data_IF_462166075135
#
_entry.id   IF_462166075135
#
_cell.length_a   1.000
_cell.length_b   1.000
_cell.length_c   1.000
_cell.angle_alpha   90.00
_cell.angle_beta   90.00
_cell.angle_gamma   90.00
#
_symmetry.space_group_name_H-M   'P 1'
#
loop_
_entity.id
_entity.type
_entity.pdbx_description
1 polymer ?
#
# COMPACT_ATOMS: atom_id res chain seq x y z
N UNK A 1 4.52 11.54 -1.52
CA UNK A 1 4.16 11.65 -0.43
C UNK A 1 3.78 13.33 -0.07
N UNK A 2 2.64 14.03 0.22
CA UNK A 2 2.41 15.23 0.02
C UNK A 2 2.82 16.31 1.36
N UNK A 3 3.31 17.02 1.16
CA UNK A 3 4.13 17.94 2.26
C UNK A 3 3.54 19.24 1.87
N UNK A 4 3.44 20.28 3.16
CA UNK A 4 2.83 21.52 3.04
C UNK A 4 3.53 22.91 4.11
N UNK A 5 4.09 23.91 3.74
CA UNK A 5 4.74 24.51 5.08
C UNK A 5 5.05 26.11 5.27
N UNK A 6 5.62 26.95 5.65
CA UNK A 6 6.41 28.28 5.41
C UNK A 6 7.88 27.70 5.40
N UNK A 7 8.50 28.29 4.63
CA UNK A 7 10.14 28.89 4.32
C UNK A 7 10.40 29.82 5.64
N UNK A 8 11.33 29.57 6.19
CA UNK A 8 11.80 31.09 7.42
C UNK A 8 12.25 31.95 6.70
N UNK A 9 12.90 31.70 5.46
CA UNK A 9 14.09 32.74 4.93
C UNK A 9 13.04 33.66 4.01
N UNK A 10 12.32 33.12 3.33
CA UNK A 10 11.35 34.54 2.34
C UNK A 10 10.20 34.10 2.80
N UNK A 11 9.84 33.76 4.15
CA UNK A 11 8.25 33.60 4.82
C UNK A 11 7.38 33.57 3.71
N UNK A 12 7.63 32.20 3.00
CA UNK A 12 6.44 31.81 1.40
C UNK A 12 6.37 30.92 1.67
N UNK A 13 4.93 30.48 2.05
CA UNK A 13 3.90 29.11 1.83
C UNK A 13 4.63 28.40 0.55
N UNK A 14 4.50 27.12 0.61
CA UNK A 14 4.92 26.32 -0.29
C UNK A 14 4.32 24.84 -0.17
N UNK A 15 4.12 24.37 -1.35
CA UNK A 15 3.80 22.41 -1.19
C UNK A 15 4.58 21.78 -2.34
N UNK A 16 4.98 20.81 -1.62
CA UNK A 16 6.20 19.64 -1.97
C UNK A 16 5.13 18.32 -2.41
N UNK A 17 4.60 17.84 -3.62
CA UNK A 17 4.44 16.79 -4.11
C UNK A 17 5.67 15.92 -4.74
N UNK A 18 5.86 14.97 -4.01
CA UNK A 18 6.89 13.45 -4.03
C UNK A 18 6.65 12.44 -4.41
N UNK A 19 7.01 11.84 -5.67
CA UNK A 19 6.65 10.78 -6.12
C UNK A 19 7.38 10.32 -6.85
N UNK A 20 8.30 8.81 -6.22
CA UNK A 20 9.39 8.49 -6.12
C UNK A 20 10.59 9.05 -5.94
N UNK A 21 11.60 9.11 -6.53
CA UNK A 21 12.43 10.52 -6.63
C UNK A 21 12.13 11.81 -7.14
N UNK A 22 11.42 12.08 -7.56
CA UNK A 22 10.83 13.44 -8.20
C UNK A 22 10.23 14.30 -7.48
N UNK A 23 10.14 15.56 -7.16
CA UNK A 23 9.39 16.56 -6.23
C UNK A 23 8.87 17.58 -6.97
N UNK A 24 7.61 18.04 -7.07
CA UNK A 24 7.00 19.06 -7.43
C UNK A 24 7.07 20.06 -6.26
N UNK A 25 7.95 21.01 -6.60
CA UNK A 25 7.50 22.09 -5.51
C UNK A 25 7.09 23.07 -5.89
N UNK A 26 6.10 23.48 -5.49
CA UNK A 26 5.37 24.84 -5.52
C UNK A 26 5.37 26.04 -4.13
N UNK A 27 5.76 26.95 -4.64
CA UNK A 27 5.23 28.69 -4.10
C UNK A 27 4.24 29.28 -4.28
N UNK A 28 3.49 29.35 -3.00
CA UNK A 28 1.81 30.17 -2.99
C UNK A 28 2.31 31.68 -3.50
N UNK A 29 1.74 32.24 -4.06
CA UNK A 29 1.58 33.61 -4.80
C UNK A 29 0.95 34.42 -3.55
N UNK A 30 1.66 35.62 -2.92
CA UNK A 30 1.62 36.16 -2.30
C UNK A 30 0.54 38.01 -2.60
N UNK A 31 1.14 37.86 -3.66
CA UNK A 31 0.92 39.09 -4.82
C UNK A 31 0.26 38.63 -6.11
N UNK A 32 -0.85 39.70 -6.52
CA UNK A 32 -1.32 39.31 -8.02
C UNK A 32 -1.55 41.18 -8.53
N UNK A 33 -1.89 40.67 -9.82
CA UNK A 33 -2.42 42.42 -10.21
C UNK A 33 -3.64 42.42 -10.39
N UNK A 34 -4.37 43.19 -9.63
CA UNK A 34 -5.82 43.39 -9.53
C UNK A 34 -6.22 44.67 -10.16
N UNK A 35 -6.78 44.88 -11.28
CA UNK A 35 -7.07 46.09 -11.87
C UNK A 35 -6.50 47.23 -12.35
N UNK A 36 -4.76 46.23 -12.36
CA UNK A 36 -3.46 47.25 -12.83
C UNK A 36 -3.14 47.51 -11.67
N UNK A 37 -3.75 47.09 -10.29
CA UNK A 37 -2.72 47.46 -8.77
C UNK A 37 -2.46 45.93 -8.27
N UNK A 38 -1.06 46.28 -7.80
CA UNK A 38 -0.55 45.18 -6.98
C UNK A 38 -0.76 45.06 -5.58
N UNK A 39 -2.05 43.54 -5.45
CA UNK A 39 -2.29 43.77 -4.31
C UNK A 39 -2.14 42.32 -3.87
N UNK A 40 -2.13 42.12 -2.43
CA UNK A 40 -1.98 40.68 -1.13
C UNK A 40 -2.99 39.98 -1.55
N UNK A 41 -2.62 38.37 -1.73
CA UNK A 41 -3.62 37.56 -2.00
C UNK A 41 -3.31 36.85 -1.07
N UNK A 42 -4.47 35.59 -0.49
CA UNK A 42 -4.33 34.78 0.86
C UNK A 42 -4.21 33.50 0.29
N UNK A 43 -3.68 32.35 0.69
CA UNK A 43 -3.42 31.25 -0.07
C UNK A 43 -4.26 30.23 1.01
N UNK A 44 -5.01 28.93 0.75
CA UNK A 44 -5.41 28.06 2.00
C UNK A 44 -5.14 26.66 1.16
N UNK A 45 -4.62 26.00 2.07
CA UNK A 45 -4.89 24.70 1.20
C UNK A 45 -6.29 24.03 1.80
N UNK A 46 -7.00 23.04 0.51
CA UNK A 46 -8.41 22.71 1.08
C UNK A 46 -8.35 21.02 1.06
N UNK A 47 -8.30 20.37 2.16
CA UNK A 47 -7.05 19.51 2.20
C UNK A 47 -8.72 18.44 2.24
N UNK A 48 -10.03 18.78 2.14
CA UNK A 48 -10.70 17.90 2.27
C UNK A 48 -12.13 18.69 0.79
N UNK A 49 -11.32 19.37 -0.08
CA UNK A 49 -12.51 19.29 -1.14
C UNK A 49 -12.46 18.12 -1.90
N UNK A 50 -12.94 17.53 -2.09
CA UNK A 50 -13.27 16.15 -2.30
C UNK A 50 -14.49 16.01 -3.49
N UNK A 51 -14.44 16.35 -4.23
CA UNK A 51 -15.40 16.24 -5.52
C UNK A 51 -15.32 14.65 -5.70
N UNK A 52 -15.91 13.92 -5.04
CA UNK A 52 -16.49 12.57 -5.13
C UNK A 52 -15.24 11.83 -4.77
N UNK A 53 -15.35 10.51 -3.58
CA UNK A 53 -14.43 10.17 -3.39
C UNK A 53 -14.18 8.59 -4.40
N UNK A 54 -13.20 8.68 -5.03
CA UNK A 54 -12.76 7.68 -5.78
C UNK A 54 -11.54 7.75 -4.85
N UNK A 55 -11.10 6.63 -4.01
CA UNK A 55 -9.80 6.33 -3.62
C UNK A 55 -9.45 5.40 -4.56
N UNK A 56 -9.06 6.12 -5.89
CA UNK A 56 -7.80 5.83 -6.71
C UNK A 56 -6.65 5.86 -6.00
N UNK A 57 -5.99 4.63 -6.20
CA UNK A 57 -4.55 4.44 -4.97
C UNK A 57 -3.47 5.04 -6.32
N UNK A 58 -3.63 6.02 -7.26
CA UNK A 58 -2.73 6.08 -8.72
C UNK A 58 -2.65 7.97 -8.90
N UNK A 59 -3.70 8.23 -8.42
CA UNK A 59 -4.15 9.70 -8.22
C UNK A 59 -3.44 10.81 -6.91
N UNK A 60 -2.61 11.30 -6.75
CA UNK A 60 -2.10 12.74 -5.66
C UNK A 60 -2.82 14.04 -6.03
N UNK A 61 -3.97 14.44 -5.38
CA UNK A 61 -4.05 15.53 -5.86
C UNK A 61 -4.47 16.52 -4.63
N UNK A 62 -4.20 17.70 -4.72
CA UNK A 62 -4.35 18.59 -3.50
C UNK A 62 -4.73 20.08 -3.83
N UNK A 63 -5.68 20.76 -3.60
CA UNK A 63 -6.23 21.80 -4.29
C UNK A 63 -6.24 23.06 -3.22
N UNK A 64 -5.85 23.97 -3.47
CA UNK A 64 -5.22 25.43 -3.28
C UNK A 64 -6.75 26.30 -3.77
N UNK A 65 -6.74 26.84 -2.33
CA UNK A 65 -7.84 27.88 -2.70
C UNK A 65 -6.98 29.58 -2.52
N UNK A 66 -7.34 29.95 -3.64
CA UNK A 66 -6.26 31.40 -3.78
C UNK A 66 -7.64 32.72 -3.61
N UNK A 67 -7.41 33.22 -2.53
CA UNK A 67 -8.40 34.18 -1.71
C UNK A 67 -8.52 35.81 -2.34
N UNK A 68 -8.74 36.10 -3.74
CA UNK A 68 -8.51 37.50 -3.91
C UNK A 68 -9.75 37.91 -3.42
N UNK A 69 -9.58 39.82 -2.94
CA UNK A 69 -10.71 40.89 -2.55
C UNK A 69 -11.11 40.76 -3.56
N UNK A 70 -12.47 41.92 -3.67
CA UNK A 70 -13.15 42.53 -4.68
C UNK A 70 -12.08 42.90 -6.15
N UNK A 71 -12.56 42.72 -7.20
CA UNK A 71 -12.27 43.42 -8.09
C UNK A 71 -13.25 43.53 -8.76
N UNK A 72 -13.07 44.41 -10.46
CA UNK A 72 -13.66 44.69 -11.07
C UNK A 72 -13.80 44.45 -13.10
N UNK A 73 -12.33 43.53 -13.08
CA UNK A 73 -11.97 43.51 -14.35
C UNK A 73 -11.06 42.67 -14.90
N UNK A 74 -10.17 42.36 -14.05
CA UNK A 74 -8.88 41.38 -14.54
C UNK A 74 -8.48 41.22 -12.86
N UNK A 75 -7.90 39.96 -12.76
CA UNK A 75 -6.92 39.22 -11.96
C UNK A 75 -6.15 38.80 -13.21
N UNK A 76 -4.54 39.13 -12.45
CA UNK A 76 -3.50 38.15 -13.25
C UNK A 76 -2.65 37.85 -12.02
N UNK A 77 -2.23 36.78 -12.16
CA UNK A 77 -1.45 35.63 -11.06
C UNK A 77 -0.34 34.84 -12.02
N UNK A 78 0.50 34.92 -11.06
CA UNK A 78 2.11 33.88 -11.67
C UNK A 78 2.70 33.06 -10.52
N UNK A 79 1.89 32.16 -10.96
CA UNK A 79 2.66 30.51 -9.96
C UNK A 79 3.60 29.94 -10.03
N UNK A 80 4.61 30.04 -9.58
CA UNK A 80 5.73 29.47 -9.70
C UNK A 80 6.15 27.79 -9.16
N UNK A 81 5.98 27.26 -10.16
CA UNK A 81 6.52 25.69 -9.70
C UNK A 81 7.95 25.18 -10.36
N UNK A 82 8.35 24.49 -9.68
CA UNK A 82 9.70 23.69 -9.97
C UNK A 82 9.45 22.32 -9.84
N UNK A 83 10.39 21.33 -10.81
CA UNK A 83 10.56 20.12 -10.29
C UNK A 83 11.75 19.80 -10.21
N UNK A 84 11.75 19.11 -8.79
CA UNK A 84 13.47 18.76 -8.31
C UNK A 84 13.39 17.23 -8.13
N UNK A 85 14.80 16.73 -8.64
CA UNK A 85 15.07 15.70 -8.27
C UNK A 85 15.34 15.41 -6.95
N UNK A 86 14.50 14.85 -6.07
CA UNK A 86 15.26 14.38 -4.78
C UNK A 86 16.63 13.08 -4.57
N UNK A 87 16.83 13.21 -3.67
CA UNK A 87 18.10 12.00 -4.01
C UNK A 87 17.74 10.70 -3.04
N UNK A 88 16.76 11.18 -2.28
CA UNK A 88 16.02 9.94 -2.00
C UNK A 88 14.64 10.03 -1.94
N UNK A 89 14.59 8.53 -2.84
CA UNK A 89 12.97 8.27 -2.98
C UNK A 89 11.82 8.62 -1.82
N UNK A 90 10.63 8.97 -2.51
CA UNK A 90 9.04 8.90 -1.34
C UNK A 90 9.73 7.86 -0.52
N UNK A 91 9.83 7.90 0.91
CA UNK A 91 9.83 6.98 1.92
C UNK A 91 8.74 6.45 2.09
N UNK A 92 8.08 4.93 2.11
CA UNK A 92 7.04 3.89 2.19
C UNK A 92 5.97 4.38 3.29
N UNK A 93 7.12 4.85 4.53
CA UNK A 93 6.56 4.52 6.07
C UNK A 93 6.46 5.85 6.75
N UNK A 94 6.20 7.29 5.99
CA UNK A 94 5.99 8.05 5.92
C UNK A 94 4.39 8.42 6.20
N UNK A 95 3.90 9.31 7.09
CA UNK A 95 2.08 9.97 7.52
C UNK A 95 1.55 9.99 6.51
N UNK A 96 2.47 10.60 5.59
CA UNK A 96 2.06 11.20 4.33
C UNK A 96 1.86 10.55 3.23
N UNK A 97 2.56 9.02 3.20
CA UNK A 97 3.05 8.57 1.69
C UNK A 97 1.35 7.56 1.83
N UNK A 98 0.67 7.87 0.46
CA UNK A 98 0.03 7.38 -0.64
C UNK A 98 -0.13 5.92 -0.95
N UNK A 99 1.23 5.87 -1.87
CA UNK A 99 2.29 4.93 -2.31
C UNK A 99 2.25 3.59 -1.20
N UNK A 100 1.19 3.06 -0.63
CA UNK A 100 1.64 2.11 -0.38
C UNK A 100 2.72 1.03 -0.62
N UNK A 101 3.97 1.07 0.02
CA UNK A 101 4.96 -0.01 -0.98
C UNK A 101 4.14 -1.43 -0.31
N UNK A 102 3.40 -1.71 -1.24
CA UNK A 102 3.48 -3.49 -1.76
C UNK A 102 4.75 -4.10 -2.12
N UNK A 103 5.62 -3.14 -1.95
CA UNK A 103 7.02 -4.03 -1.86
C UNK A 103 7.82 -4.35 -0.45
N UNK A 104 6.94 -4.17 0.49
CA UNK A 104 7.33 -5.26 1.17
C UNK A 104 6.39 -6.56 0.54
N UNK A 105 7.57 -7.16 -0.19
CA UNK A 105 7.31 -8.61 -0.48
C UNK A 105 7.01 -9.63 1.44
N UNK A 106 5.44 -9.17 1.08
CA UNK A 106 5.01 -10.11 2.57
C UNK A 106 5.46 -11.93 2.72
N UNK A 107 6.62 -12.01 2.91
CA UNK A 107 7.67 -12.88 3.96
C UNK A 107 6.72 -13.15 4.91
N UNK A 108 6.93 -14.29 4.69
CA UNK A 108 5.97 -14.83 6.57
C UNK A 108 6.65 -14.50 7.43
N UNK A 109 5.96 -13.95 8.87
CA UNK A 109 7.12 -14.05 9.94
C UNK A 109 7.38 -15.24 10.32
N UNK A 110 8.19 -14.76 11.07
CA UNK A 110 9.19 -16.25 11.34
C UNK A 110 8.05 -17.30 12.26
N UNK A 111 7.14 -16.59 12.83
CA UNK A 111 6.03 -17.75 13.66
C UNK A 111 5.50 -18.22 12.76
N UNK A 112 4.90 -17.92 11.75
CA UNK A 112 4.28 -18.69 10.58
C UNK A 112 4.66 -19.63 9.96
N UNK A 113 6.26 -19.35 9.71
CA UNK A 113 7.10 -20.47 8.62
C UNK A 113 7.26 -21.22 9.96
N UNK A 114 7.41 -20.96 11.04
CA UNK A 114 7.45 -22.30 12.38
C UNK A 114 6.58 -23.02 12.15
N UNK A 115 5.33 -21.84 12.37
CA UNK A 115 3.70 -22.76 12.57
C UNK A 115 3.79 -23.90 11.24
N UNK A 116 4.10 -23.34 10.06
CA UNK A 116 4.14 -24.45 8.98
C UNK A 116 4.82 -25.64 8.69
N UNK A 117 6.02 -25.24 9.28
CA UNK A 117 7.13 -26.63 9.41
C UNK A 117 6.61 -27.45 10.67
N UNK A 118 6.34 -26.94 11.66
CA UNK A 118 5.99 -27.82 12.80
C UNK A 118 4.66 -28.44 12.24
N UNK A 119 3.39 -27.68 11.50
CA UNK A 119 2.06 -28.39 11.05
C UNK A 119 2.71 -29.81 10.19
N UNK A 120 3.22 -29.15 9.03
CA UNK A 120 3.74 -30.20 8.14
C UNK A 120 4.44 -31.63 8.58
N UNK A 121 5.55 -31.68 9.61
CA UNK A 121 6.02 -32.64 10.56
C UNK A 121 5.06 -33.26 11.14
N UNK A 122 3.81 -32.92 11.94
CA UNK A 122 3.06 -33.87 12.63
C UNK A 122 2.00 -33.98 11.47
N UNK A 123 1.71 -33.59 10.79
CA UNK A 123 0.62 -34.15 9.78
C UNK A 123 1.28 -35.19 8.90
N UNK A 124 2.60 -35.37 8.43
CA UNK A 124 3.49 -36.80 7.76
C UNK A 124 3.56 -38.15 8.82
N UNK A 125 3.29 -37.25 10.28
CA UNK A 125 3.72 -38.31 11.26
C UNK A 125 2.24 -39.32 10.98
N UNK A 126 1.26 -38.68 11.04
CA UNK A 126 -0.34 -39.14 11.49
C UNK A 126 -0.10 -39.87 10.50
N UNK A 127 -0.29 -39.35 8.96
CA UNK A 127 -0.65 -39.81 7.43
C UNK A 127 0.14 -40.95 7.27
N UNK A 128 1.47 -41.10 7.75
CA UNK A 128 2.55 -42.64 7.93
C UNK A 128 1.75 -44.07 8.79
N UNK A 129 1.03 -43.35 10.16
CA UNK A 129 1.10 -43.94 11.49
C UNK A 129 -0.37 -44.49 10.71
N UNK A 130 -1.54 -43.57 9.67
CA UNK A 130 -2.72 -44.45 9.20
C UNK A 130 -2.69 -44.91 8.38
N UNK A 131 -1.64 -45.15 7.20
CA UNK A 131 -1.33 -45.54 5.84
C UNK A 131 -0.58 -46.97 6.40
N UNK A 132 0.11 -46.64 7.24
CA UNK A 132 0.75 -48.74 7.64
C UNK A 132 -0.31 -49.11 8.33
N UNK A 133 -1.13 -48.92 9.68
CA UNK A 133 -2.02 -49.00 10.27
C UNK A 133 -3.44 -50.12 9.32
N UNK A 134 -3.45 -49.24 7.98
CA UNK A 134 -4.49 -49.63 7.32
C UNK A 134 -3.63 -50.77 6.67
N UNK A 135 -2.84 -50.70 5.90
CA UNK A 135 -2.62 -51.86 5.31
C UNK A 135 -2.03 -53.09 6.21
N UNK A 136 -1.24 -52.93 7.12
CA UNK A 136 -1.52 -54.17 8.44
C UNK A 136 -2.86 -54.41 8.33
N UNK A 137 -3.89 -54.30 8.58
CA UNK A 137 -5.24 -54.36 8.62
C UNK A 137 -5.69 -55.14 6.97
N UNK A 138 -5.45 -54.66 6.10
CA UNK A 138 -5.68 -55.36 5.36
C UNK A 138 -4.84 -56.65 4.47
N UNK A 139 -3.36 -56.81 4.97
CA UNK A 139 -2.93 -57.96 4.64
C UNK A 139 -3.68 -59.17 5.65
N UNK A 140 -3.82 -58.33 7.09
CA UNK A 140 -4.13 -59.37 7.87
C UNK A 140 -5.89 -60.10 7.05
N UNK A 141 -6.64 -59.24 6.70
CA UNK A 141 -7.54 -59.78 6.37
C UNK A 141 -7.42 -60.59 4.99
N UNK A 142 -6.68 -60.63 3.81
CA UNK A 142 -6.44 -61.04 3.02
C UNK A 142 -5.83 -62.58 4.01
N UNK A 143 -5.07 -62.64 4.72
CA UNK A 143 -4.72 -63.80 5.03
C UNK A 143 -5.38 -64.88 5.64
N UNK A 144 -6.50 -63.69 6.20
CA UNK A 144 -8.05 -64.98 7.23
C UNK A 144 -8.72 -65.50 5.60
N UNK A 145 -8.94 -64.73 5.18
CA UNK A 145 -9.97 -65.31 3.69
C UNK A 145 -8.73 -65.95 2.65
N UNK A 146 -7.42 -65.92 2.60
CA UNK A 146 -6.83 -67.35 2.41
C UNK A 146 -6.85 -68.82 3.03
N UNK A 147 -6.90 -68.35 4.47
CA UNK A 147 -6.63 -69.51 5.18
C UNK A 147 -8.38 -70.02 5.07
N UNK A 148 -9.18 -69.41 5.16
CA UNK A 148 -10.64 -69.85 4.73
C UNK A 148 -11.02 -70.45 3.41
N UNK A 149 -10.86 -69.95 2.79
CA UNK A 149 -10.32 -70.48 0.97
C UNK A 149 -9.76 -71.77 1.45
N UNK A 150 -8.31 -71.93 1.76
CA UNK A 150 -7.99 -73.53 1.14
C UNK A 150 -8.46 -74.55 1.94
N UNK A 151 -9.08 -73.43 3.66
CA UNK A 151 -9.85 -75.27 4.17
C UNK A 151 -11.26 -75.87 3.52
N UNK A 152 -11.68 -74.62 2.57
CA UNK A 152 -13.27 -74.95 2.01
C UNK A 152 -12.65 -75.58 0.58
N UNK A 153 -11.66 -75.05 0.07
CA UNK A 153 -11.34 -76.69 -1.44
C UNK A 153 -10.63 -77.82 -0.66
N UNK A 154 -10.18 -78.25 0.38
CA UNK A 154 -9.76 -79.46 1.07
C UNK A 154 -10.67 -79.89 1.72
N UNK A 155 -12.12 -79.58 1.72
CA UNK A 155 -12.93 -80.29 2.35
C UNK A 155 -14.41 -80.61 1.07
N UNK A 156 -13.81 -80.42 -0.10
CA UNK A 156 -14.52 -81.04 -1.58
C UNK A 156 -13.34 -81.66 -2.02
#
# INVERSE_FOLDING_TARGET
ALESGNTTVTNSEYVKLQVDDHSLYGRFIKRGIIDGRISTITNQLLPNYNHGESNQFNNIQSYIGIGIRSYKRLVQLDPDFSVLVDQRPAEANTDNSICFSSKSKRKLSGAQIAGIVIGCIAFVAIAVVCVSYYIYKKKKALKFNKNVENKLKNMN
#
